data_IF_803928347535
#
_entry.id   IF_803928347535
#
_cell.length_a   1.000
_cell.length_b   1.000
_cell.length_c   1.000
_cell.angle_alpha   90.00
_cell.angle_beta   90.00
_cell.angle_gamma   90.00
#
_symmetry.space_group_name_H-M   'P 1'
#
loop_
_entity.id
_entity.type
_entity.pdbx_description
1 polymer ?
#
# COMPACT_ATOMS: atom_id res chain seq x y z
N UNK A 1 -8.86 14.62 -4.13
CA UNK A 1 -8.36 13.28 -4.75
C UNK A 1 -10.54 12.86 -4.85
N UNK A 2 -10.62 11.75 -5.84
CA UNK A 2 -11.53 10.86 -5.55
C UNK A 2 -11.07 9.36 -5.19
N UNK A 3 -11.83 8.79 -4.74
CA UNK A 3 -11.34 7.51 -4.56
C UNK A 3 -10.70 6.60 -5.28
N UNK A 4 -11.14 6.74 -7.05
CA UNK A 4 -10.65 6.13 -8.14
C UNK A 4 -9.43 6.65 -8.58
N UNK A 5 -8.96 8.25 -8.03
CA UNK A 5 -7.97 8.99 -8.37
C UNK A 5 -6.53 8.18 -7.20
N UNK A 6 -7.01 8.00 -6.01
CA UNK A 6 -6.16 7.57 -4.73
C UNK A 6 -6.01 5.91 -5.54
N UNK A 7 -7.22 5.18 -5.63
CA UNK A 7 -6.57 3.71 -6.01
C UNK A 7 -5.85 3.99 -7.26
N UNK A 8 -6.27 4.32 -8.51
CA UNK A 8 -5.05 4.64 -9.63
C UNK A 8 -3.50 4.95 -9.14
N UNK A 9 -3.62 5.89 -8.51
CA UNK A 9 -1.96 6.24 -7.99
C UNK A 9 -1.20 5.47 -6.99
N UNK A 10 -1.97 4.25 -6.20
CA UNK A 10 -1.78 3.37 -5.38
C UNK A 10 -1.32 2.02 -6.41
N UNK A 11 -1.65 1.87 -7.47
CA UNK A 11 -1.80 0.82 -8.54
C UNK A 11 -0.77 1.05 -9.47
N UNK A 12 -0.27 2.28 -9.82
CA UNK A 12 0.62 3.31 -10.38
C UNK A 12 2.16 2.71 -9.38
N UNK A 13 1.74 3.15 -8.42
CA UNK A 13 3.05 2.84 -7.27
C UNK A 13 3.53 1.97 -7.06
N UNK A 14 2.28 1.04 -6.53
CA UNK A 14 2.86 -0.41 -6.97
C UNK A 14 2.97 -1.36 -7.98
N UNK A 15 2.81 -0.88 -9.10
CA UNK A 15 3.21 -0.97 -10.54
C UNK A 15 4.71 -1.02 -10.92
N UNK A 16 5.60 0.33 -9.99
CA UNK A 16 6.54 0.53 -10.56
C UNK A 16 7.52 -0.79 -9.50
N UNK A 17 7.45 -1.32 -8.47
CA UNK A 17 7.98 -1.70 -7.40
C UNK A 17 7.26 -3.12 -7.85
N UNK A 18 6.19 -3.57 -7.85
CA UNK A 18 6.00 -4.65 -8.38
C UNK A 18 6.56 -5.26 -9.79
N UNK A 19 7.16 -6.33 -9.89
CA UNK A 19 7.62 -7.14 -10.92
C UNK A 19 6.47 -7.62 -11.74
N UNK A 20 5.32 -8.23 -10.84
CA UNK A 20 3.85 -8.96 -11.89
C UNK A 20 2.80 -8.23 -11.04
N UNK A 21 2.81 -7.65 -11.93
CA UNK A 21 1.63 -6.63 -12.04
C UNK A 21 0.03 -7.38 -11.86
N UNK A 22 -0.40 -8.19 -12.76
CA UNK A 22 -1.32 -9.62 -12.50
C UNK A 22 -2.06 -9.34 -11.07
N UNK A 23 -1.00 -9.58 -10.04
CA UNK A 23 -2.10 -9.44 -8.99
C UNK A 23 -2.55 -8.11 -8.57
N UNK A 24 -2.17 -6.85 -8.67
CA UNK A 24 -3.09 -5.47 -8.80
C UNK A 24 -3.91 -5.31 -9.91
N UNK A 25 -3.69 -5.92 -10.71
CA UNK A 25 -4.70 -5.81 -11.58
C UNK A 25 -6.20 -6.63 -11.83
N UNK A 26 -5.82 -7.78 -11.29
CA UNK A 26 -6.90 -8.88 -11.40
C UNK A 26 -7.66 -8.56 -9.87
N UNK A 27 -7.06 -8.35 -9.13
CA UNK A 27 -7.60 -8.29 -7.64
C UNK A 27 -7.94 -6.68 -7.43
N UNK A 28 -9.15 -6.48 -7.41
CA UNK A 28 -9.51 -4.93 -6.73
C UNK A 28 -9.47 -5.07 -5.53
N UNK A 29 -9.29 -5.91 -4.52
CA UNK A 29 -8.60 -6.13 -3.26
C UNK A 29 -7.63 -7.18 -3.16
N UNK A 30 -6.74 -7.42 -3.36
CA UNK A 30 -5.38 -7.63 -3.63
C UNK A 30 -5.04 -7.90 -1.82
N UNK A 31 -4.25 -8.47 -1.36
CA UNK A 31 -3.50 -8.36 0.38
C UNK A 31 -2.50 -7.99 -0.50
N UNK A 32 -1.94 -7.05 0.36
CA UNK A 32 -0.44 -6.25 0.21
C UNK A 32 0.26 -7.44 0.42
N UNK A 33 -0.03 -8.50 1.56
CA UNK A 33 0.95 -9.78 2.04
C UNK A 33 1.18 -10.53 0.28
N UNK A 34 -0.02 -10.90 -0.44
CA UNK A 34 0.00 -11.51 -1.70
C UNK A 34 1.11 -10.40 -2.92
N UNK A 35 1.28 -9.27 -2.47
CA UNK A 35 2.16 -8.37 -3.39
C UNK A 35 3.71 -9.05 -3.18
N UNK A 36 4.19 -9.98 -2.78
CA UNK A 36 5.60 -10.72 -2.64
C UNK A 36 6.45 -9.38 -2.22
N UNK A 37 6.24 -8.62 -1.95
CA UNK A 37 6.77 -7.13 -1.59
C UNK A 37 7.84 -7.29 -0.34
N UNK A 38 9.14 -6.84 -0.84
CA UNK A 38 10.11 -6.88 0.25
C UNK A 38 10.41 -5.82 1.61
N UNK A 39 10.87 -6.14 2.26
CA UNK A 39 10.56 -4.78 3.41
C UNK A 39 10.87 -3.55 2.91
N UNK A 40 12.05 -3.61 1.78
CA UNK A 40 12.61 -1.99 1.33
C UNK A 40 11.53 -1.96 0.35
N UNK A 41 10.54 -2.68 -0.55
CA UNK A 41 9.92 -2.24 -1.33
C UNK A 41 8.36 -1.40 -0.96
N UNK A 42 7.82 -2.21 1.10
CA UNK A 42 7.28 -1.80 1.35
C UNK A 42 7.42 -0.28 1.76
N UNK A 43 8.48 -0.24 2.04
CA UNK A 43 9.23 1.29 2.61
C UNK A 43 8.77 2.44 1.54
N UNK A 44 9.59 1.93 0.59
CA UNK A 44 9.76 2.70 -0.61
C UNK A 44 8.45 3.11 -0.92
N UNK A 45 7.39 2.19 -0.86
CA UNK A 45 5.88 2.16 -1.67
C UNK A 45 5.05 3.26 -0.70
N UNK A 46 5.45 2.96 0.80
CA UNK A 46 4.63 3.78 1.71
C UNK A 46 5.05 5.36 1.65
N UNK A 47 6.77 5.66 1.23
CA UNK A 47 7.08 6.68 1.79
C UNK A 47 7.09 7.29 0.17
N UNK A 48 6.83 7.00 -1.09
CA UNK A 48 6.30 7.41 -1.98
C UNK A 48 4.77 8.14 -2.18
N UNK A 49 4.09 7.28 -1.48
CA UNK A 49 2.41 7.91 -0.97
C UNK A 49 2.26 8.87 -0.49
N UNK A 50 3.42 8.54 0.65
CA UNK A 50 3.09 10.15 1.70
C UNK A 50 3.55 11.21 1.36
N UNK A 51 4.84 10.44 0.56
CA UNK A 51 5.47 11.92 -0.36
C UNK A 51 4.57 12.99 -1.55
N UNK A 52 3.31 12.17 -1.95
CA UNK A 52 2.64 12.13 -3.34
C UNK A 52 1.43 12.84 -3.24
N UNK A 53 1.02 11.93 -1.80
CA UNK A 53 -0.15 12.58 -1.28
C UNK A 53 0.14 13.89 -0.12
N UNK A 54 1.21 13.93 0.10
CA UNK A 54 1.12 14.83 0.67
C UNK A 54 0.61 14.34 2.73
N UNK A 55 0.49 13.14 2.46
CA UNK A 55 -0.28 12.47 3.91
C UNK A 55 1.16 12.13 4.84
N UNK A 56 0.33 11.48 6.59
CA UNK A 56 1.23 11.01 7.01
C UNK A 56 0.49 10.00 7.77
N UNK A 57 0.99 8.66 7.08
CA UNK A 57 0.32 7.23 7.78
C UNK A 57 0.67 7.17 8.99
N UNK A 58 -0.39 6.83 9.94
CA UNK A 58 -0.06 6.26 11.55
C UNK A 58 1.11 5.56 11.53
N UNK A 59 1.74 5.65 12.38
CA UNK A 59 3.43 4.87 12.48
C UNK A 59 2.35 3.06 12.62
N UNK A 60 1.31 3.46 13.44
CA UNK A 60 0.69 1.66 13.21
C UNK A 60 1.20 0.71 11.96
N UNK A 61 1.38 1.48 11.30
CA UNK A 61 0.97 0.92 9.49
C UNK A 61 2.85 0.68 9.06
N UNK A 62 3.38 1.49 9.68
CA UNK A 62 4.59 1.48 9.78
C UNK A 62 5.43 0.28 10.65
N UNK A 63 5.18 0.75 11.71
CA UNK A 63 5.37 -0.24 12.85
C UNK A 63 5.08 -1.87 12.94
N UNK A 64 4.12 -2.12 12.18
CA UNK A 64 3.60 -3.45 11.59
C UNK A 64 4.59 -3.91 10.19
N UNK A 65 5.07 -3.12 9.33
CA UNK A 65 6.40 -3.59 8.45
C UNK A 65 7.85 -4.16 9.15
N UNK A 66 8.30 -3.23 10.10
CA UNK A 66 9.24 -3.79 10.73
C UNK A 66 9.10 -4.84 11.61
N UNK A 67 8.20 -5.24 11.72
CA UNK A 67 7.68 -6.83 12.73
C UNK A 67 7.00 -7.84 11.78
N UNK A 68 7.71 -7.74 10.38
CA UNK A 68 7.02 -8.54 9.44
C UNK A 68 6.97 -9.86 9.72
N UNK A 69 7.34 -10.08 10.90
CA UNK A 69 7.15 -11.86 11.98
C UNK A 69 5.75 -12.46 12.13
N UNK A 70 5.22 -11.19 12.48
CA UNK A 70 4.01 -11.96 13.15
C UNK A 70 2.75 -10.91 13.13
N UNK A 71 1.64 -10.93 12.23
CA UNK A 71 0.24 -10.72 11.67
C UNK A 71 -0.56 -9.67 11.24
N UNK A 72 -0.17 -8.53 11.30
CA UNK A 72 -0.02 -7.43 11.38
C UNK A 72 -0.98 -7.06 9.69
N UNK A 73 0.45 -6.89 8.90
CA UNK A 73 0.28 -6.53 7.34
C UNK A 73 -0.69 -8.08 6.48
N UNK A 74 -0.36 -8.40 7.09
CA UNK A 74 -1.20 -9.59 6.23
C UNK A 74 -2.64 -9.85 6.14
N UNK A 75 -3.18 -8.63 6.52
CA UNK A 75 -4.74 -8.29 6.43
C UNK A 75 -4.67 -7.34 5.97
N UNK A 76 -4.06 -6.05 5.75
CA UNK A 76 -4.18 -4.58 4.99
C UNK A 76 -4.30 -5.27 3.63
N UNK A 77 -5.49 -4.77 2.63
CA UNK A 77 -6.01 -4.93 1.71
C UNK A 77 -5.55 -3.31 0.75
N UNK A 78 -5.65 -3.38 -0.35
CA UNK A 78 -5.13 -2.37 -1.04
C UNK A 78 -6.61 -1.48 -0.89
N UNK A 79 -7.73 -1.90 -0.93
CA UNK A 79 -8.82 -1.08 -0.37
C UNK A 79 -8.87 -0.25 1.15
N UNK A 80 -8.25 -1.36 1.53
CA UNK A 80 -7.87 -1.00 3.19
C UNK A 80 -7.21 0.50 3.54
N UNK A 81 -5.95 0.08 2.43
CA UNK A 81 -4.78 1.16 2.15
C UNK A 81 -5.16 2.22 1.64
N UNK A 82 -6.40 1.99 0.37
CA UNK A 82 -7.22 3.53 -0.52
C UNK A 82 -7.99 4.33 0.54
N UNK A 83 -9.04 3.38 1.43
CA UNK A 83 -9.34 4.00 2.89
C UNK A 83 -8.63 4.81 4.09
N UNK A 84 -7.59 4.62 4.29
CA UNK A 84 -7.02 4.54 5.12
C UNK A 84 -6.13 6.57 4.53
N UNK A 85 -5.46 5.73 3.08
CA UNK A 85 -5.47 7.39 2.75
C UNK A 85 -6.21 8.70 2.26
N UNK A 86 -7.49 7.83 1.95
CA UNK A 86 -8.66 8.95 2.18
C UNK A 86 -9.18 9.67 3.06
N UNK A 87 -8.80 8.75 4.23
CA UNK A 87 -9.16 9.39 5.56
C UNK A 87 -7.88 9.83 6.21
N UNK A 88 -7.00 10.08 5.66
CA UNK A 88 -5.69 11.10 5.80
C UNK A 88 -5.18 12.28 5.35
N UNK A 89 -6.14 12.41 4.29
CA UNK A 89 -6.30 13.46 3.22
C UNK A 89 -7.16 14.64 3.67
#
# INVERSE_FOLDING_TARGET
>A
MDRNEVRQHVIDTLGKILVDKSLIQEKDDALLSELELDEQDFEEFFTTLQTDFKIVLPNSVRSDITHFSDSANSQLTLQGLIDLIQKAM
#
